data_IF_396988168340
#
_entry.id   IF_396988168340
#
_cell.length_a   1.000
_cell.length_b   1.000
_cell.length_c   1.000
_cell.angle_alpha   90.00
_cell.angle_beta   90.00
_cell.angle_gamma   90.00
#
_symmetry.space_group_name_H-M   'P 1'
#
loop_
_entity.id
_entity.type
_entity.pdbx_description
1 polymer ?
#
# COMPACT_ATOMS: atom_id res chain seq x y z
N UNK A 1 -17.85 16.62 7.90
CA UNK A 1 -18.38 17.50 8.10
C UNK A 1 -18.94 18.99 7.28
N UNK A 2 -20.14 19.10 8.17
CA UNK A 2 -20.73 20.18 8.02
C UNK A 2 -20.62 21.74 7.34
N UNK A 3 -20.96 22.02 6.51
CA UNK A 3 -20.90 23.58 5.94
C UNK A 3 -21.81 24.00 5.89
N UNK A 4 -22.01 25.92 5.87
CA UNK A 4 -23.19 26.59 6.07
C UNK A 4 -22.96 27.46 4.60
N UNK A 5 -23.34 27.58 3.79
CA UNK A 5 -23.06 28.64 2.91
C UNK A 5 -24.11 29.46 2.83
N UNK A 6 -23.84 31.24 2.98
CA UNK A 6 -24.68 31.67 2.47
C UNK A 6 -24.42 32.74 0.95
N UNK A 7 -25.25 33.14 0.38
CA UNK A 7 -24.62 33.95 -0.70
C UNK A 7 -25.67 34.56 -0.41
N UNK A 8 -25.05 36.07 -1.18
CA UNK A 8 -25.91 37.62 -0.93
C UNK A 8 -25.93 38.39 -2.77
N UNK A 9 -26.96 38.69 -3.17
CA UNK A 9 -26.57 39.45 -4.20
C UNK A 9 -27.03 41.26 -4.06
N UNK A 10 -26.26 41.63 -5.27
CA UNK A 10 -25.90 43.05 -5.32
C UNK A 10 -27.21 43.76 -5.00
N UNK A 11 -28.26 42.63 -5.01
CA UNK A 11 -30.13 43.70 -4.63
C UNK A 11 -29.92 43.41 -3.14
N UNK A 12 -29.21 42.11 -2.44
CA UNK A 12 -29.70 41.96 -0.56
C UNK A 12 -30.63 40.94 -0.61
N UNK A 13 -30.56 40.12 -1.94
CA UNK A 13 -31.58 38.77 -2.05
C UNK A 13 -30.48 37.91 -1.28
N UNK A 14 -31.00 36.88 -0.35
CA UNK A 14 -30.47 35.84 0.72
C UNK A 14 -30.74 34.76 -0.01
N UNK A 15 -29.43 33.87 -0.23
CA UNK A 15 -29.77 32.55 -0.14
C UNK A 15 -28.77 31.16 0.15
N UNK A 16 -29.48 30.37 1.39
CA UNK A 16 -28.88 29.38 2.29
C UNK A 16 -28.32 28.16 1.40
N UNK A 17 -27.77 26.96 1.43
CA UNK A 17 -27.49 25.87 1.62
C UNK A 17 -26.81 25.40 2.13
N UNK A 18 -26.34 23.83 2.76
CA UNK A 18 -25.78 23.08 3.92
C UNK A 18 -25.40 22.17 3.20
N UNK A 19 -23.72 21.96 3.20
CA UNK A 19 -22.95 21.06 2.47
C UNK A 19 -22.89 19.95 3.43
N UNK A 20 -22.75 18.34 3.47
CA UNK A 20 -22.29 17.80 4.22
C UNK A 20 -21.30 17.03 3.36
N UNK A 21 -20.20 16.40 3.45
CA UNK A 21 -19.34 15.74 3.13
C UNK A 21 -18.26 14.93 4.18
N UNK A 22 -18.41 13.87 3.98
CA UNK A 22 -17.41 12.91 4.90
C UNK A 22 -16.00 12.64 4.38
N UNK A 23 -14.75 12.92 4.75
CA UNK A 23 -13.49 12.31 4.32
C UNK A 23 -13.34 11.22 4.87
N UNK A 24 -12.98 10.10 4.10
CA UNK A 24 -12.29 9.20 4.83
C UNK A 24 -10.98 8.96 4.50
N UNK A 25 -9.90 8.84 5.53
CA UNK A 25 -8.53 8.90 5.36
C UNK A 25 -8.26 7.55 5.37
N UNK A 26 -7.44 6.51 4.38
CA UNK A 26 -6.80 5.27 4.69
C UNK A 26 -5.02 5.76 5.01
N UNK A 27 -5.09 5.20 6.74
CA UNK A 27 -3.50 5.66 6.89
C UNK A 27 -2.60 4.36 7.64
N UNK A 28 -3.41 3.11 7.48
CA UNK A 28 -2.84 1.79 7.52
C UNK A 28 -2.45 1.55 5.72
N UNK A 29 -1.18 0.48 6.25
CA UNK A 29 -0.26 0.27 5.36
C UNK A 29 -0.51 -1.57 4.79
N UNK A 30 -0.65 -1.62 3.82
CA UNK A 30 -1.20 -2.76 2.90
C UNK A 30 -0.17 -4.15 3.84
N UNK A 31 -1.17 -5.44 4.42
CA UNK A 31 -1.05 -6.18 5.21
C UNK A 31 -0.30 -7.84 3.70
N UNK A 32 0.29 -8.35 4.08
CA UNK A 32 0.44 -9.24 3.48
C UNK A 32 -0.47 -10.64 4.30
N UNK A 33 -1.30 -10.95 3.74
CA UNK A 33 -2.22 -12.28 3.89
C UNK A 33 -1.80 -13.95 3.77
N UNK A 34 -1.44 -13.78 2.58
CA UNK A 34 -0.64 -14.76 2.09
C UNK A 34 1.14 -14.59 1.08
N UNK A 35 1.53 -15.26 1.94
CA UNK A 35 3.47 -15.62 1.34
C UNK A 35 3.07 -17.36 1.00
N UNK A 36 3.64 -17.55 -0.29
CA UNK A 36 3.64 -19.10 -0.77
C UNK A 36 4.53 -19.36 -1.70
N UNK A 37 4.63 -20.65 -2.48
CA UNK A 37 5.72 -20.93 -3.45
C UNK A 37 5.01 -21.39 -4.36
N UNK A 38 4.79 -21.13 -5.69
CA UNK A 38 4.03 -21.09 -6.71
C UNK A 38 4.84 -21.33 -8.28
N UNK A 39 5.12 -22.54 -8.40
CA UNK A 39 5.87 -23.31 -9.43
C UNK A 39 7.37 -22.59 -9.20
N UNK A 40 7.33 -21.24 -9.81
CA UNK A 40 9.27 -21.40 -9.66
C UNK A 40 9.67 -19.79 -9.31
N UNK A 41 8.02 -19.16 -8.56
CA UNK A 41 8.02 -17.98 -7.85
C UNK A 41 7.42 -17.89 -6.79
N UNK A 42 8.07 -17.18 -5.58
CA UNK A 42 7.44 -16.46 -4.60
C UNK A 42 6.29 -15.31 -4.88
N UNK A 43 5.49 -16.29 -4.19
CA UNK A 43 3.61 -15.30 -4.18
C UNK A 43 3.53 -14.84 -3.26
N UNK A 44 3.09 -13.62 -3.41
CA UNK A 44 2.37 -12.53 -2.37
C UNK A 44 1.03 -12.64 -2.50
N UNK A 45 0.16 -11.99 -1.46
CA UNK A 45 -1.08 -11.80 -1.51
C UNK A 45 -0.86 -10.39 -0.42
N UNK A 46 -1.87 -9.54 -1.10
CA UNK A 46 -1.81 -8.42 -0.28
C UNK A 46 -3.59 -8.29 0.17
N UNK A 47 -3.81 -7.96 1.28
CA UNK A 47 -5.24 -7.18 1.96
C UNK A 47 -5.85 -6.30 0.85
N UNK A 48 -5.24 -5.37 0.43
CA UNK A 48 -5.52 -4.15 -0.30
C UNK A 48 -4.62 -4.16 -1.66
N UNK A 49 -5.04 -3.17 -2.68
CA UNK A 49 -4.41 -2.95 -3.58
C UNK A 49 -2.97 -2.21 -3.52
N UNK A 50 -2.19 -2.56 -4.05
CA UNK A 50 -0.66 -1.91 -3.54
C UNK A 50 0.51 -2.32 -4.73
N UNK A 51 1.47 -1.55 -4.46
CA UNK A 51 3.20 -2.10 -5.30
C UNK A 51 3.92 -2.78 -4.00
N UNK A 52 4.51 -3.37 -4.36
CA UNK A 52 5.73 -4.67 -4.11
C UNK A 52 6.71 -4.40 -3.83
N UNK A 53 8.10 -3.87 -3.45
CA UNK A 53 9.14 -4.22 -3.15
C UNK A 53 10.31 -4.84 -2.82
N UNK A 54 11.30 -5.64 -2.86
CA UNK A 54 12.32 -5.98 -2.17
C UNK A 54 13.40 -5.85 -2.03
N UNK A 55 14.51 -6.18 -0.72
CA UNK A 55 15.59 -6.26 -0.94
C UNK A 55 15.98 -7.85 -0.18
N UNK A 56 17.28 -7.79 -0.61
CA UNK A 56 17.88 -9.50 0.13
C UNK A 56 18.89 -9.00 1.38
N UNK A 57 19.22 -8.22 1.94
CA UNK A 57 19.73 -7.95 3.14
C UNK A 57 19.13 -6.97 4.17
N UNK A 58 18.33 -6.50 4.45
CA UNK A 58 17.43 -5.98 5.34
C UNK A 58 16.69 -5.17 5.34
N UNK A 59 15.58 -4.46 5.72
CA UNK A 59 14.25 -3.08 5.61
C UNK A 59 14.45 -2.36 6.15
N UNK A 60 16.08 -1.70 5.90
CA UNK A 60 16.72 -0.15 6.00
C UNK A 60 16.68 0.33 4.77
N UNK A 61 16.11 0.05 3.49
CA UNK A 61 15.97 0.71 2.23
C UNK A 61 15.37 1.12 1.95
N UNK A 62 15.13 2.49 1.00
CA UNK A 62 14.20 2.75 0.53
C UNK A 62 13.45 2.20 -0.50
N UNK A 63 12.09 2.78 -0.23
CA UNK A 63 10.91 2.08 -1.11
C UNK A 63 11.43 1.91 -2.91
N UNK A 64 11.49 3.23 -3.01
CA UNK A 64 12.05 3.84 -4.53
C UNK A 64 13.54 2.82 -5.12
N UNK A 65 14.37 2.47 -3.63
CA UNK A 65 15.51 1.66 -4.33
C UNK A 65 15.23 0.01 -4.30
N UNK A 66 14.26 -0.03 -3.88
CA UNK A 66 13.75 -1.76 -3.92
C UNK A 66 13.47 -2.20 -5.62
N UNK A 67 14.04 -3.85 -5.06
CA UNK A 67 13.08 -4.27 -6.12
C UNK A 67 12.17 -4.74 -6.68
N UNK A 68 11.31 -4.27 -7.79
CA UNK A 68 9.85 -4.53 -7.78
C UNK A 68 9.69 -5.44 -7.81
N UNK A 69 8.33 -6.13 -7.60
CA UNK A 69 7.84 -7.50 -7.61
C UNK A 69 7.13 -6.84 -8.93
N UNK A 70 6.71 -8.08 -9.70
CA UNK A 70 5.56 -7.88 -10.59
C UNK A 70 4.28 -7.95 -10.33
N UNK A 71 3.19 -7.61 -10.24
CA UNK A 71 1.95 -6.94 -9.73
C UNK A 71 1.30 -7.95 -10.87
N UNK A 72 -0.01 -8.35 -10.50
CA UNK A 72 -0.84 -9.37 -10.94
C UNK A 72 -2.36 -8.54 -10.06
N UNK A 73 -3.14 -8.12 -11.15
CA UNK A 73 -4.84 -8.15 -10.39
C UNK A 73 -4.38 -7.18 -9.13
N UNK A 74 -3.16 -6.16 -8.87
CA UNK A 74 -2.98 -5.12 -8.22
C UNK A 74 -2.97 -5.66 -6.27
N UNK A 75 -2.58 -6.92 -6.16
CA UNK A 75 -3.27 -7.67 -4.89
C UNK A 75 -2.44 -9.21 -5.13
N UNK A 76 -1.86 -9.35 -6.22
CA UNK A 76 -0.98 -10.22 -6.08
C UNK A 76 0.53 -9.67 -6.92
N UNK A 77 1.28 -10.49 -6.15
CA UNK A 77 2.79 -10.09 -6.22
C UNK A 77 3.89 -11.22 -6.59
N UNK A 78 4.99 -10.86 -7.43
CA UNK A 78 5.60 -12.46 -8.05
C UNK A 78 6.91 -11.68 -8.31
N UNK A 79 7.89 -12.39 -7.28
CA UNK A 79 9.25 -12.52 -7.68
C UNK A 79 10.02 -13.88 -7.64
N UNK A 80 10.97 -13.94 -8.74
CA UNK A 80 11.28 -15.44 -8.52
C UNK A 80 11.82 -15.69 -7.46
N UNK A 81 11.22 -17.46 -6.97
CA UNK A 81 12.08 -18.31 -5.91
C UNK A 81 13.21 -18.59 -5.92
N UNK A 82 13.85 -18.19 -4.60
CA UNK A 82 15.48 -18.43 -4.62
C UNK A 82 15.55 -18.87 -3.29
N UNK A 83 15.99 -19.73 -2.85
CA UNK A 83 15.80 -20.27 -1.47
C UNK A 83 17.61 -20.14 -0.87
N UNK A 84 18.22 -19.11 -1.68
CA UNK A 84 19.44 -19.03 -0.90
C UNK A 84 19.12 -17.86 -0.14
N UNK A 85 17.77 -17.09 -0.28
CA UNK A 85 18.01 -15.43 -0.22
C UNK A 85 16.68 -15.53 0.83
N UNK A 86 16.66 -14.43 1.83
CA UNK A 86 16.11 -14.28 2.53
C UNK A 86 15.35 -12.45 1.74
N UNK A 87 13.74 -12.88 1.62
CA UNK A 87 13.17 -11.35 0.68
C UNK A 87 12.55 -10.48 2.12
N UNK A 88 13.09 -9.17 1.66
CA UNK A 88 12.81 -8.51 2.93
C UNK A 88 11.69 -7.03 2.07
N UNK A 89 10.04 -7.52 2.19
CA UNK A 89 9.40 -7.18 1.39
C UNK A 89 8.89 -5.41 2.07
N UNK A 90 8.54 -5.11 0.81
CA UNK A 90 7.82 -3.63 1.61
C UNK A 90 6.53 -3.48 0.72
N UNK A 91 5.60 -2.63 0.85
CA UNK A 91 4.42 -2.55 -0.23
C UNK A 91 3.78 -0.98 0.61
N UNK A 92 3.32 -0.42 -0.32
CA UNK A 92 2.83 0.65 -0.49
C UNK A 92 1.62 0.54 -1.30
N UNK A 93 0.90 1.14 -1.17
CA UNK A 93 -1.07 1.76 -1.15
C UNK A 93 -0.42 2.74 -2.16
N UNK A 94 -2.04 3.17 -2.88
CA UNK A 94 -2.05 4.18 -3.73
C UNK A 94 -1.96 5.52 -3.49
N UNK A 95 -2.38 5.45 -1.61
CA UNK A 95 -2.63 6.37 -0.99
C UNK A 95 -0.87 6.99 -0.68
N UNK A 96 0.05 5.90 -0.58
CA UNK A 96 0.77 6.38 -0.18
C UNK A 96 1.50 5.98 1.19
N UNK A 97 0.68 4.92 1.94
CA UNK A 97 0.74 4.36 3.13
C UNK A 97 1.81 3.22 3.06
N UNK A 98 2.74 3.57 3.74
CA UNK A 98 4.07 2.70 3.83
C UNK A 98 4.43 2.23 5.25
N UNK A 99 4.85 0.79 5.55
CA UNK A 99 5.91 0.47 6.83
C UNK A 99 6.85 1.69 7.21
N UNK A 100 6.93 1.78 8.26
CA UNK A 100 8.01 2.76 9.19
C UNK A 100 9.17 2.04 8.32
N UNK A 101 10.47 3.65 8.35
CA UNK A 101 11.75 3.18 7.16
C UNK A 101 12.45 1.62 7.61
N UNK A 102 12.49 1.43 8.88
CA UNK A 102 13.47 0.04 9.50
C UNK A 102 12.06 -0.79 9.29
N UNK A 103 11.21 -0.71 8.89
CA UNK A 103 10.39 -2.23 8.72
C UNK A 103 9.72 -2.53 7.63
N UNK A 104 9.86 -3.46 7.73
CA UNK A 104 8.91 -4.66 6.23
C UNK A 104 7.40 -4.92 6.39
N UNK A 105 6.86 -5.09 5.26
CA UNK A 105 6.06 -5.52 5.76
C UNK A 105 5.45 -7.26 5.56
N UNK A 106 6.84 -8.28 5.29
CA UNK A 106 7.33 -9.22 5.57
C UNK A 106 8.24 -9.41 5.70
N UNK A 107 8.93 -10.16 5.98
CA UNK A 107 10.18 -10.80 5.93
C UNK A 107 9.83 -12.40 4.99
N UNK A 108 10.79 -12.58 4.23
CA UNK A 108 10.15 -14.09 3.68
C UNK A 108 11.47 -15.15 3.65
N UNK A 109 11.28 -16.09 4.70
CA UNK A 109 12.66 -17.15 4.18
C UNK A 109 11.95 -18.08 3.31
N UNK A 110 12.48 -18.44 2.15
CA UNK A 110 11.99 -19.40 1.71
C UNK A 110 12.26 -20.89 1.77
N UNK A 111 12.94 -20.75 2.41
CA UNK A 111 13.61 -22.16 3.29
C UNK A 111 12.66 -22.51 4.29
N UNK A 112 12.10 -22.06 4.48
CA UNK A 112 10.70 -22.30 6.01
C UNK A 112 9.32 -22.25 5.37
N UNK A 113 9.09 -21.75 4.28
CA UNK A 113 7.99 -21.27 3.73
C UNK A 113 7.20 -22.71 2.74
#
# INVERSE_FOLDING_TARGET
>A
YLYYIKCEDFGGNLDYTTLDFSVQTDLRTPIIIRAYHEENYLKLITDEISDCVYDVVDCSYLFEDGIAMTSVADTSHFTTWDTNKEFYVKCKDDFGNLPSPDQCSIIVRPSEV
#
